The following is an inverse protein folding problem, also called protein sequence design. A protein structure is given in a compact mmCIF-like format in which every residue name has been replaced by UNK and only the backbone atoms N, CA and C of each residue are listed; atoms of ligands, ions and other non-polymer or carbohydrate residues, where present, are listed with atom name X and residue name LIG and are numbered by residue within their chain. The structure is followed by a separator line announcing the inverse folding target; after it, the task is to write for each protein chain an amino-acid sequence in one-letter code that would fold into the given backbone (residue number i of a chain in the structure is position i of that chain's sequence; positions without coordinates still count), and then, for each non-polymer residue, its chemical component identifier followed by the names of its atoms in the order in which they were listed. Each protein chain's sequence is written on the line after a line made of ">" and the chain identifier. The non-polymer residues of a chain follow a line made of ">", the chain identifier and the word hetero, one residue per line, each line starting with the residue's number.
data_IF_234463286510
#
_entry.id   IF_234463286510
#
_cell.length_a   1.000
_cell.length_b   1.000
_cell.length_c   1.000
_cell.angle_alpha   90.00
_cell.angle_beta   90.00
_cell.angle_gamma   90.00
#
_symmetry.space_group_name_H-M   'P 1'
#
loop_
_entity.id
_entity.type
_entity.pdbx_description
1 polymer ?
#
# COMPACT_ATOMS: atom_id res chain seq x y z
N UNK A 1 25.30 8.42 -2.48
CA UNK A 1 24.22 9.28 -2.11
C UNK A 1 23.98 9.19 -0.97
N UNK A 2 24.26 9.32 0.08
CA UNK A 2 23.63 8.94 1.47
C UNK A 2 21.99 9.16 1.04
N UNK A 3 21.36 8.35 1.91
CA UNK A 3 20.12 8.43 2.14
C UNK A 3 18.97 9.49 3.08
N UNK A 4 17.68 9.91 2.33
CA UNK A 4 17.51 10.57 3.35
C UNK A 4 16.62 9.75 4.64
N UNK A 5 17.04 10.76 5.85
CA UNK A 5 17.01 10.10 7.24
C UNK A 5 15.22 10.19 7.11
N UNK A 6 14.17 9.77 6.62
CA UNK A 6 13.26 9.48 6.75
C UNK A 6 12.34 8.27 6.15
N UNK A 7 11.07 7.85 6.38
CA UNK A 7 10.38 6.83 6.08
C UNK A 7 9.49 7.06 4.91
N UNK A 8 9.60 5.82 4.06
CA UNK A 8 8.68 5.81 2.97
C UNK A 8 7.67 4.81 2.89
N UNK A 9 6.21 4.59 3.05
CA UNK A 9 5.41 3.57 3.25
C UNK A 9 4.65 3.54 1.60
N UNK A 10 4.85 2.15 1.29
CA UNK A 10 4.56 1.77 0.14
C UNK A 10 3.21 0.67 0.17
N UNK A 11 1.86 0.53 0.02
CA UNK A 11 0.59 0.03 -0.01
C UNK A 11 0.14 -0.56 -0.91
N UNK A 12 0.30 -1.69 -1.09
CA UNK A 12 0.19 -2.35 -2.17
C UNK A 12 1.53 -3.05 -2.95
N UNK A 13 2.63 -3.01 -1.71
CA UNK A 13 3.91 -3.46 -2.04
C UNK A 13 3.91 -4.93 -3.06
N UNK A 14 2.87 -5.94 -2.91
CA UNK A 14 3.12 -7.15 -3.28
C UNK A 14 2.69 -7.06 -5.24
N UNK A 15 2.36 -6.11 -5.25
CA UNK A 15 2.17 -5.82 -7.16
C UNK A 15 3.34 -5.59 -7.74
N UNK A 16 3.07 -5.08 -9.48
CA UNK A 16 3.99 -4.79 -9.98
C UNK A 16 4.40 -3.65 -9.81
N UNK A 17 3.31 -2.57 -9.54
CA UNK A 17 3.79 -1.16 -9.42
C UNK A 17 4.21 -0.78 -8.26
N UNK A 18 3.90 -1.52 -7.06
CA UNK A 18 4.09 -1.26 -5.51
C UNK A 18 5.03 -1.51 -5.38
N UNK A 19 5.78 -2.86 -5.73
CA UNK A 19 7.02 -3.58 -5.49
C UNK A 19 8.28 -2.71 -6.05
N UNK A 20 7.57 -1.99 -7.56
CA UNK A 20 8.53 -1.27 -8.62
C UNK A 20 9.13 -0.05 -7.37
N UNK A 21 8.14 0.58 -7.03
CA UNK A 21 7.81 1.61 -6.05
C UNK A 21 8.79 1.70 -5.00
N UNK A 22 8.57 0.71 -4.31
CA UNK A 22 9.28 0.24 -2.97
C UNK A 22 10.77 0.20 -3.42
N UNK A 23 11.59 -0.81 -4.13
CA UNK A 23 12.71 -0.34 -4.41
C UNK A 23 13.12 0.44 -5.03
N UNK A 24 12.41 1.62 -5.86
CA UNK A 24 12.87 2.57 -5.99
C UNK A 24 13.05 4.18 -4.45
N UNK A 25 12.25 3.74 -3.86
CA UNK A 25 12.40 4.58 -2.54
C UNK A 25 13.31 4.02 -1.75
N UNK A 26 13.71 2.07 -1.51
CA UNK A 26 14.80 2.06 -1.14
C UNK A 26 16.06 2.21 -1.11
N UNK A 27 16.47 3.05 -2.44
CA UNK A 27 17.19 3.57 -2.84
C UNK A 27 17.54 5.08 -2.47
N UNK A 28 16.18 6.04 -1.86
CA UNK A 28 16.72 7.15 -1.72
C UNK A 28 16.23 7.49 -0.07
N UNK A 29 15.45 6.55 0.63
CA UNK A 29 15.07 6.64 1.86
C UNK A 29 15.74 5.75 2.91
N UNK A 30 15.82 6.21 3.88
CA UNK A 30 16.52 5.35 4.84
C UNK A 30 15.55 4.00 5.72
N UNK A 31 14.36 3.95 5.42
CA UNK A 31 13.50 3.04 5.97
C UNK A 31 12.49 3.02 4.57
N UNK A 32 12.15 1.76 4.30
CA UNK A 32 10.73 1.89 3.42
C UNK A 32 9.92 0.56 4.34
N UNK A 33 8.30 0.92 4.44
CA UNK A 33 7.68 -0.21 4.81
C UNK A 33 6.92 -0.10 3.79
N UNK A 34 7.07 -1.64 3.35
CA UNK A 34 6.27 -2.57 2.07
C UNK A 34 4.80 -2.69 2.71
N UNK A 35 3.65 -2.56 2.60
CA UNK A 35 2.65 -2.97 3.26
C UNK A 35 1.90 -3.78 1.69
N UNK A 36 1.42 -5.11 2.53
CA UNK A 36 0.56 -5.98 1.57
C UNK A 36 -0.39 -7.28 2.32
N UNK A 37 -1.01 -7.46 1.41
CA UNK A 37 -2.23 -8.65 2.06
C UNK A 37 -1.12 -10.28 1.89
N UNK A 38 0.43 -10.30 0.66
CA UNK A 38 0.62 -11.03 1.10
C UNK A 38 1.50 -11.09 2.10
N UNK A 39 1.98 -12.58 2.74
CA UNK A 39 2.26 -12.72 4.19
C UNK A 39 3.55 -12.79 4.12
N UNK A 40 4.43 -12.85 2.87
CA UNK A 40 5.82 -12.85 2.79
C UNK A 40 6.25 -11.59 1.59
N UNK A 41 7.15 -11.05 1.32
CA UNK A 41 8.13 -9.87 0.28
C UNK A 41 8.64 -11.01 -0.73
N UNK A 42 7.59 -9.99 -1.60
CA UNK A 42 8.32 -10.19 -3.14
C UNK A 42 9.42 -10.54 -3.57
N UNK A 43 9.90 -11.77 -4.18
CA UNK A 43 11.35 -11.79 -4.95
C UNK A 43 11.88 -9.96 -5.62
N UNK A 44 11.19 -9.38 -6.06
CA UNK A 44 11.56 -8.22 -6.45
C UNK A 44 12.68 -6.91 -5.16
N UNK A 45 11.96 -7.03 -4.06
CA UNK A 45 12.61 -6.39 -2.88
C UNK A 45 13.86 -7.30 -1.77
N UNK A 46 14.05 -8.50 -2.64
CA UNK A 46 14.75 -9.21 -1.89
C UNK A 46 16.39 -8.74 -1.82
N UNK A 47 16.84 -7.75 -2.70
CA UNK A 47 18.26 -6.86 -2.00
C UNK A 47 17.80 -5.46 -1.59
N UNK A 48 16.84 -5.45 -0.97
CA UNK A 48 16.50 -3.89 -0.43
C UNK A 48 16.48 -4.09 1.49
N UNK A 49 17.87 -3.92 1.73
CA UNK A 49 17.76 -4.36 3.49
C UNK A 49 17.49 -3.13 4.50
N UNK A 50 17.27 -2.25 3.68
CA UNK A 50 15.58 -1.27 4.63
C UNK A 50 14.48 -1.21 4.09
N UNK A 51 14.13 -2.15 3.60
CA UNK A 51 12.81 -2.63 3.70
C UNK A 51 12.39 -3.36 4.65
N UNK A 52 11.51 -3.01 5.26
CA UNK A 52 10.66 -3.68 5.73
C UNK A 52 9.08 -4.33 5.52
N UNK A 53 8.80 -5.42 5.66
CA UNK A 53 7.62 -6.10 5.17
C UNK A 53 6.71 -6.07 6.06
N UNK A 54 5.34 -6.01 5.80
CA UNK A 54 4.57 -5.73 6.76
C UNK A 54 3.02 -6.29 6.11
N UNK A 55 2.49 -7.28 6.23
CA UNK A 55 1.53 -7.98 6.15
C UNK A 55 -0.04 -7.51 6.66
N UNK A 56 -1.08 -6.92 5.87
CA UNK A 56 -1.85 -6.24 5.84
C UNK A 56 -3.28 -6.31 5.50
N UNK A 57 -4.45 -7.02 6.27
CA UNK A 57 -5.73 -7.46 5.55
C UNK A 57 -6.30 -5.94 5.01
N UNK A 58 -7.33 -6.27 3.95
CA UNK A 58 -7.57 -5.38 3.70
C UNK A 58 -8.66 -4.52 3.97
N UNK A 59 -8.78 -4.48 5.15
CA UNK A 59 -9.80 -4.19 6.12
C UNK A 59 -9.54 -2.86 7.06
N UNK A 60 -10.22 -2.49 7.43
CA UNK A 60 -10.66 -0.74 8.48
C UNK A 60 -9.79 -1.09 9.45
N UNK A 61 -10.10 -1.77 10.89
CA UNK A 61 -9.35 -2.40 11.82
C UNK A 61 -7.79 -2.66 11.84
N UNK A 62 -7.57 -3.96 10.07
CA UNK A 62 -6.11 -4.14 10.04
C UNK A 62 -5.58 -2.73 9.60
N UNK A 63 -6.13 -1.75 9.04
CA UNK A 63 -5.54 -0.43 8.56
C UNK A 63 -5.20 0.42 9.48
N UNK A 64 -5.99 0.59 10.51
CA UNK A 64 -5.65 1.21 11.75
C UNK A 64 -4.46 0.72 12.85
N UNK A 65 -4.32 -0.76 12.78
CA UNK A 65 -3.46 -1.26 13.46
C UNK A 65 -1.91 -1.17 13.02
N UNK A 66 -2.08 -1.28 11.55
CA UNK A 66 -0.57 -1.40 10.50
C UNK A 66 -0.47 0.70 10.45
N UNK A 67 -1.19 1.50 10.86
CA UNK A 67 -1.01 2.54 11.06
C UNK A 67 -0.15 3.08 12.27
N UNK A 68 -0.70 2.30 12.97
CA UNK A 68 0.19 2.64 14.39
C UNK A 68 1.50 1.62 14.54
N UNK A 69 1.33 0.45 13.66
CA UNK A 69 2.87 -0.17 13.82
C UNK A 69 3.53 0.75 12.53
N UNK A 70 3.23 0.91 11.92
CA UNK A 70 4.14 2.49 11.01
C UNK A 70 4.88 3.52 11.99
N UNK A 71 3.69 3.88 12.57
CA UNK A 71 3.91 5.61 13.55
C UNK A 71 5.12 5.18 14.62
N UNK A 72 4.73 4.19 15.36
CA UNK A 72 5.84 3.51 16.10
C UNK A 72 7.01 2.51 15.67
N UNK A 73 7.40 2.60 14.24
CA UNK A 73 8.62 1.92 14.02
C UNK A 73 9.22 2.84 13.20
N UNK A 74 8.69 4.73 13.34
CA UNK A 74 9.29 5.54 12.90
C UNK A 74 10.87 5.51 13.41
N UNK A 75 11.14 4.86 14.45
CA UNK A 75 12.76 5.79 14.88
C UNK A 75 12.85 6.66 15.29
N UNK A 76 11.97 8.02 15.33
CA UNK A 76 11.62 9.41 14.93
C UNK A 76 11.91 9.52 13.89
N UNK A 77 11.67 9.08 13.09
CA UNK A 77 12.12 9.81 11.67
C UNK A 77 10.67 10.18 10.63
N UNK A 78 11.14 10.95 10.29
CA UNK A 78 9.23 11.29 9.74
C UNK A 78 8.59 10.56 8.30
N UNK A 79 7.50 10.69 8.69
CA UNK A 79 7.41 10.08 7.59
C UNK A 79 6.90 11.20 6.31
N UNK A 80 7.71 11.00 5.04
CA UNK A 80 8.01 11.60 4.53
C UNK A 80 7.30 11.76 2.98
N UNK A 81 6.71 10.17 2.36
CA UNK A 81 6.44 9.76 1.40
C UNK A 81 4.99 8.38 1.96
N UNK A 82 3.76 8.28 1.08
CA UNK A 82 3.22 7.72 0.78
C UNK A 82 2.92 7.41 -0.47
N UNK A 83 2.86 6.20 -0.70
CA UNK A 83 2.44 5.76 -1.80
C UNK A 83 1.51 4.74 -1.78
N UNK A 84 -0.19 4.73 -2.55
CA UNK A 84 -0.75 3.90 -3.13
C UNK A 84 -1.20 2.95 -4.24
N UNK A 85 -0.53 2.00 -4.00
CA UNK A 85 0.11 0.95 -5.35
C UNK A 85 -1.38 0.13 -5.33
N UNK A 86 -2.16 0.39 -4.59
CA UNK A 86 -3.44 -1.02 -4.59
C UNK A 86 -4.42 -0.60 -5.29
N UNK A 87 -5.37 -1.07 -5.57
CA UNK A 87 -6.76 -1.23 -7.14
C UNK A 87 -6.87 -2.67 -7.52
N UNK A 88 -7.88 -2.82 -8.09
CA UNK A 88 -7.96 -3.90 -9.08
C UNK A 88 -9.33 -3.08 -9.78
N UNK A 89 -9.14 -4.07 -11.55
CA UNK A 89 -10.18 -3.64 -12.29
C UNK A 89 -10.58 -4.39 -12.81
N UNK A 90 -10.20 -5.88 -12.57
CA UNK A 90 -11.07 -6.94 -12.88
C UNK A 90 -10.70 -8.22 -12.10
N UNK A 91 -11.63 -8.91 -11.81
CA UNK A 91 -11.58 -10.04 -10.88
C UNK A 91 -12.12 -11.67 -11.22
N UNK A 92 -12.46 -12.45 -10.60
CA UNK A 92 -13.23 -13.52 -10.38
C UNK A 92 -14.89 -12.81 -10.85
N UNK A 93 -15.63 -13.34 -11.95
CA UNK A 93 -17.55 -12.44 -11.87
C UNK A 93 -17.00 -11.04 -12.07
N UNK A 94 -16.04 -10.09 -12.91
CA UNK A 94 -15.92 -8.60 -12.73
C UNK A 94 -14.70 -8.50 -14.18
N UNK A 95 -14.98 -7.79 -14.62
CA UNK A 95 -14.07 -7.09 -15.62
C UNK A 95 -14.45 -5.22 -16.20
N UNK A 96 -13.31 -4.27 -16.52
CA UNK A 96 -14.25 -3.62 -16.81
C UNK A 96 -15.37 -3.07 -17.87
N UNK A 97 -16.20 -2.40 -17.33
CA UNK A 97 -17.44 -2.01 -17.67
C UNK A 97 -17.15 -1.58 -19.15
N UNK A 98 -17.65 -1.85 -20.84
CA UNK A 98 -17.62 -1.09 -21.83
C UNK A 98 -19.40 -0.64 -22.32
N UNK A 99 -20.32 -0.24 -21.45
CA UNK A 99 -21.46 -0.21 -21.58
C UNK A 99 -21.86 0.17 -20.18
N UNK A 100 -23.26 0.86 -20.29
CA UNK A 100 -23.92 0.39 -19.17
C UNK A 100 -25.00 -0.52 -18.65
N UNK A 101 -25.19 -1.25 -19.53
CA UNK A 101 -25.77 -1.87 -19.37
C UNK A 101 -24.73 -3.73 -18.93
N UNK A 102 -23.86 -3.40 -18.88
CA UNK A 102 -22.86 -4.11 -18.13
C UNK A 102 -22.74 -3.42 -16.39
N UNK A 103 -23.23 -2.68 -16.31
CA UNK A 103 -22.79 -2.17 -14.50
C UNK A 103 -23.83 -3.31 -13.44
N UNK A 104 -23.13 -3.74 -12.40
CA UNK A 104 -23.56 -4.18 -11.54
C UNK A 104 -23.46 -3.82 -10.39
N UNK A 105 -24.46 -3.06 -9.51
CA UNK A 105 -24.10 -2.44 -8.20
C UNK A 105 -22.96 -3.37 -7.03
N UNK A 106 -23.02 -4.42 -7.26
CA UNK A 106 -21.92 -5.31 -6.42
C UNK A 106 -20.58 -5.42 -7.27
N UNK A 107 -20.49 -5.21 -8.50
CA UNK A 107 -19.30 -4.94 -8.97
C UNK A 107 -19.17 -3.54 -8.71
N UNK A 108 -19.37 -2.44 -9.11
CA UNK A 108 -19.20 -1.06 -8.66
C UNK A 108 -18.82 -1.27 -6.98
N UNK A 109 -19.40 -1.31 -6.13
CA UNK A 109 -19.48 -1.38 -4.65
C UNK A 109 -18.03 -2.07 -4.28
N UNK A 110 -17.82 -2.94 -4.81
CA UNK A 110 -16.50 -4.09 -4.77
C UNK A 110 -15.62 -2.63 -4.81
N UNK A 111 -15.19 -2.75 -6.46
CA UNK A 111 -14.35 -1.32 -7.28
C UNK A 111 -14.52 -0.35 -6.41
N UNK A 112 -15.58 0.34 -5.89
CA UNK A 112 -15.56 1.54 -5.27
C UNK A 112 -14.77 1.52 -3.36
N UNK A 113 -15.15 -0.23 -3.03
CA UNK A 113 -14.65 -0.13 -1.56
C UNK A 113 -12.73 -0.05 -2.26
N UNK A 114 -12.69 -0.67 -3.11
CA UNK A 114 -10.99 -1.77 -3.38
C UNK A 114 -9.88 -0.50 -3.59
N UNK A 115 -10.62 0.65 -4.75
CA UNK A 115 -10.03 1.66 -5.61
C UNK A 115 -10.52 3.21 -4.85
N UNK A 116 -11.31 3.06 -3.84
CA UNK A 116 -11.31 4.80 -3.46
C UNK A 116 -11.51 4.53 -1.96
N UNK A 117 -12.36 3.67 -1.05
CA UNK A 117 -12.67 3.41 0.10
C UNK A 117 -11.38 2.94 0.88
N UNK A 118 -10.81 2.32 0.38
CA UNK A 118 -9.75 1.42 1.28
C UNK A 118 -8.24 2.85 1.03
N UNK A 119 -8.04 3.28 -0.41
CA UNK A 119 -6.97 4.38 -0.50
C UNK A 119 -7.07 5.58 0.68
N UNK A 120 -8.35 6.06 0.93
CA UNK A 120 -8.84 7.02 1.75
C UNK A 120 -8.52 6.50 3.08
N UNK A 121 -9.12 5.43 3.89
CA UNK A 121 -8.74 4.66 4.89
C UNK A 121 -7.52 4.92 5.20
N UNK A 122 -6.22 4.75 4.38
CA UNK A 122 -5.42 4.62 4.52
C UNK A 122 -4.50 6.13 4.66
N UNK A 123 -4.90 6.97 4.30
CA UNK A 123 -4.58 8.48 4.28
C UNK A 123 -5.27 9.13 5.86
N UNK A 124 -6.28 8.71 6.00
CA UNK A 124 -6.97 9.07 7.21
C UNK A 124 -6.39 8.46 8.11
N UNK A 125 -5.98 6.93 8.41
CA UNK A 125 -5.15 6.53 9.60
C UNK A 125 -3.52 6.88 9.82
N UNK A 126 -3.49 7.57 7.90
CA UNK A 126 -2.21 7.68 8.39
C UNK A 126 -1.65 9.46 8.73
N UNK A 127 -2.55 10.18 8.52
CA UNK A 127 -3.25 11.92 9.11
C UNK A 127 -2.30 11.87 10.37
N UNK A 128 -1.22 12.52 10.30
CA UNK A 128 -0.77 13.28 11.85
C UNK A 128 -1.98 13.82 12.43
N UNK A 129 -1.97 13.32 14.07
CA UNK A 129 -3.23 14.35 15.06
C UNK A 129 -3.02 15.79 14.92
#
# INVERSE_FOLDING_TARGET
>A
MEKHPQIAVVIGAGGGIGSAAAQALAARYRQVIAVSRQPSAVPALAGCDNVQWLPCAAEEAAITEAAAVIAGASAGLPLARVVIATGNLHGEGYRPEKSLRELAAGTLGHLYQVNAVLPLLWLAALEPA
#
